data_IF_105405064378
#
_entry.id   IF_105405064378
#
_cell.length_a   1.000
_cell.length_b   1.000
_cell.length_c   1.000
_cell.angle_alpha   90.00
_cell.angle_beta   90.00
_cell.angle_gamma   90.00
#
_symmetry.space_group_name_H-M   'P 1'
#
loop_
_entity.id
_entity.type
_entity.pdbx_description
1 polymer ?
#
# COMPACT_ATOMS: atom_id res chain seq x y z
N UNK A 1 6.16 16.11 -15.74
CA UNK A 1 5.97 16.23 -14.45
C UNK A 1 6.79 15.22 -13.63
N UNK A 2 7.09 15.21 -12.13
CA UNK A 2 7.64 14.00 -11.40
C UNK A 2 6.18 12.99 -11.84
N UNK A 3 6.93 11.33 -11.79
CA UNK A 3 6.22 10.74 -11.81
C UNK A 3 6.62 9.50 -10.43
N UNK A 4 5.53 9.39 -10.18
CA UNK A 4 5.14 8.76 -8.54
C UNK A 4 4.55 7.16 -8.73
N UNK A 5 5.74 6.12 -7.95
CA UNK A 5 4.59 4.88 -7.48
C UNK A 5 3.72 4.98 -6.20
N UNK A 6 3.08 4.43 -6.74
CA UNK A 6 2.01 3.85 -5.45
C UNK A 6 2.08 2.38 -4.86
N UNK A 7 2.49 2.28 -3.67
CA UNK A 7 3.56 0.94 -3.47
C UNK A 7 2.39 0.82 -2.19
N UNK A 8 2.28 -0.87 -1.87
CA UNK A 8 1.85 -1.08 -1.52
C UNK A 8 2.50 -2.44 -0.39
N UNK A 9 2.95 -2.03 0.95
CA UNK A 9 3.56 -3.35 1.24
C UNK A 9 2.94 -4.06 2.23
N UNK A 10 2.83 -5.71 2.16
CA UNK A 10 1.88 -6.63 3.35
C UNK A 10 2.61 -6.78 4.66
N UNK A 11 2.22 -7.25 5.59
CA UNK A 11 2.44 -7.32 6.96
C UNK A 11 4.19 -8.30 6.93
N UNK A 12 4.92 -7.55 7.15
CA UNK A 12 6.04 -8.69 7.25
C UNK A 12 6.03 -10.06 8.46
N UNK A 13 6.05 -10.91 7.95
CA UNK A 13 6.50 -12.26 8.79
C UNK A 13 5.41 -13.17 8.90
N UNK A 14 4.98 -13.22 7.46
CA UNK A 14 4.41 -15.09 7.54
C UNK A 14 5.08 -16.14 6.49
N UNK A 15 5.70 -15.02 5.27
CA UNK A 15 6.46 -16.20 4.15
C UNK A 15 7.70 -15.25 4.00
N UNK A 16 8.82 -15.53 3.76
CA UNK A 16 9.88 -14.71 2.96
C UNK A 16 10.08 -14.07 1.71
N UNK A 17 8.32 -14.17 1.28
CA UNK A 17 8.07 -13.95 -0.02
C UNK A 17 6.89 -12.13 -0.02
N UNK A 18 7.12 -11.46 0.53
CA UNK A 18 6.23 -10.47 1.44
C UNK A 18 6.61 -9.55 -0.10
N UNK A 19 6.17 -9.65 -1.47
CA UNK A 19 6.63 -9.03 -2.25
C UNK A 19 6.11 -7.40 -2.16
N UNK A 20 6.76 -6.28 -2.32
CA UNK A 20 6.15 -4.98 -2.49
C UNK A 20 5.60 -4.97 -3.84
N UNK A 21 4.10 -4.71 -3.86
CA UNK A 21 3.76 -4.17 -5.07
C UNK A 21 3.50 -3.03 -5.52
N UNK A 22 3.82 -2.85 -6.59
CA UNK A 22 2.93 -1.23 -7.53
C UNK A 22 1.75 -1.20 -7.78
N UNK A 23 0.90 -1.00 -7.08
CA UNK A 23 -0.49 -0.65 -7.30
C UNK A 23 -0.78 0.09 -8.86
N UNK A 24 -0.10 1.02 -9.05
CA UNK A 24 -0.10 1.96 -10.14
C UNK A 24 1.10 3.23 -10.06
N UNK A 25 1.33 3.81 -10.97
CA UNK A 25 2.53 4.65 -11.27
C UNK A 25 1.21 6.09 -11.64
N UNK A 26 1.53 7.26 -11.40
CA UNK A 26 1.00 8.46 -11.97
C UNK A 26 2.39 9.35 -12.62
N UNK A 27 1.87 10.39 -13.01
CA UNK A 27 2.55 11.76 -13.33
C UNK A 27 1.89 12.70 -12.49
N UNK A 28 2.28 13.61 -12.01
CA UNK A 28 1.65 14.52 -10.65
C UNK A 28 2.73 15.37 -9.98
N UNK A 29 1.72 15.82 -9.06
CA UNK A 29 2.36 16.08 -8.02
C UNK A 29 2.53 15.18 -6.44
N UNK A 30 3.57 15.42 -5.82
CA UNK A 30 2.98 14.58 -4.40
C UNK A 30 1.64 14.59 -3.89
N UNK A 31 0.95 15.10 -3.85
CA UNK A 31 -0.19 15.56 -2.88
C UNK A 31 -1.53 15.01 -4.42
N UNK A 32 -1.39 15.07 -5.75
CA UNK A 32 -2.17 14.03 -6.16
C UNK A 32 -1.76 12.47 -6.21
N UNK A 33 -0.75 12.60 -6.00
CA UNK A 33 0.03 11.01 -5.69
C UNK A 33 -0.85 10.57 -4.20
N UNK A 34 -0.74 11.31 -3.45
CA UNK A 34 -1.37 11.26 -1.78
C UNK A 34 -2.58 10.69 -2.26
N UNK A 35 -3.48 11.90 -2.85
CA UNK A 35 -4.87 11.59 -2.82
C UNK A 35 -5.14 10.42 -3.39
N UNK A 36 -4.71 9.53 -4.82
CA UNK A 36 -5.14 8.79 -5.06
C UNK A 36 -4.64 7.42 -4.35
N UNK A 37 -3.78 7.56 -3.48
CA UNK A 37 -2.84 6.33 -2.95
C UNK A 37 -4.08 6.27 -1.71
N UNK A 38 -4.66 7.36 -1.25
CA UNK A 38 -5.90 7.35 -0.17
C UNK A 38 -7.20 6.63 -0.59
N UNK A 39 -7.35 7.04 -1.72
CA UNK A 39 -8.52 5.85 -2.52
C UNK A 39 -8.27 4.49 -2.73
N UNK A 40 -6.95 4.12 -3.20
CA UNK A 40 -6.81 2.92 -3.39
C UNK A 40 -6.66 2.00 -1.81
N UNK A 41 -6.00 2.72 -1.23
CA UNK A 41 -6.13 2.02 0.55
C UNK A 41 -7.47 2.19 1.12
N UNK A 42 -8.30 2.96 1.00
CA UNK A 42 -9.32 2.31 1.16
C UNK A 42 -10.70 1.32 0.54
N UNK A 43 -9.97 0.91 -0.90
CA UNK A 43 -10.91 -0.23 -1.36
C UNK A 43 -10.20 -1.31 -1.50
N UNK A 44 -8.62 -1.48 -0.84
CA UNK A 44 -7.75 -2.52 -0.67
C UNK A 44 -8.35 -3.51 -0.40
N UNK A 45 -7.96 -4.87 -0.44
CA UNK A 45 -8.55 -5.85 -0.31
C UNK A 45 -7.16 -6.78 0.08
N UNK A 46 -6.67 -7.02 1.67
CA UNK A 46 -5.86 -7.87 1.88
C UNK A 46 -5.78 -9.12 1.47
N UNK A 47 -5.20 -10.21 1.29
CA UNK A 47 -5.37 -11.53 1.22
C UNK A 47 -5.45 -12.21 2.45
N UNK A 48 -4.89 -11.15 3.58
CA UNK A 48 -4.80 -12.17 5.00
C UNK A 48 -5.19 -11.21 5.71
N UNK A 49 -5.54 -11.34 6.55
CA UNK A 49 -6.86 -12.44 6.90
C UNK A 49 -7.78 -13.07 6.70
N UNK A 50 -7.96 -14.62 6.09
CA UNK A 50 -8.95 -14.93 5.46
C UNK A 50 -9.86 -14.61 6.23
N UNK A 51 -10.26 -14.34 7.89
CA UNK A 51 -11.58 -14.03 8.43
C UNK A 51 -11.69 -12.32 8.51
N UNK A 52 -11.29 -11.53 8.34
CA UNK A 52 -11.20 -9.96 8.31
C UNK A 52 -12.32 -9.88 8.93
N UNK A 53 -12.34 -9.31 10.53
CA UNK A 53 -13.68 -8.94 11.37
C UNK A 53 -13.55 -7.44 11.45
N UNK A 54 -12.58 -6.67 11.57
CA UNK A 54 -12.84 -5.16 11.51
C UNK A 54 -11.17 -4.65 10.51
N UNK A 55 -11.36 -3.45 10.19
CA UNK A 55 -10.49 -3.09 9.22
C UNK A 55 -10.30 -1.51 9.97
N UNK A 56 -9.04 -0.41 9.88
CA UNK A 56 -9.24 0.38 10.54
C UNK A 56 -7.77 1.07 9.57
N UNK A 57 -7.80 2.48 8.61
CA UNK A 57 -6.92 2.89 8.10
C UNK A 57 -6.46 4.19 8.83
N UNK A 58 -5.16 4.07 8.94
CA UNK A 58 -4.81 5.70 9.27
C UNK A 58 -4.00 6.87 8.32
N UNK A 59 -3.81 7.57 8.18
CA UNK A 59 -2.87 8.46 7.48
C UNK A 59 -1.19 8.59 8.47
N UNK A 60 -0.50 9.06 7.37
CA UNK A 60 0.92 8.72 8.15
C UNK A 60 1.37 10.19 7.34
N UNK A 61 3.26 10.11 7.50
CA UNK A 61 3.78 11.34 6.99
C UNK A 61 3.82 11.04 5.20
N UNK A 62 3.75 9.91 4.63
CA UNK A 62 4.30 9.34 3.62
C UNK A 62 3.09 8.62 2.71
N UNK A 63 2.00 8.27 3.51
CA UNK A 63 1.03 7.59 3.22
C UNK A 63 -0.07 7.03 4.09
N UNK A 64 -0.28 5.79 4.01
CA UNK A 64 -1.06 5.20 4.68
C UNK A 64 -1.35 3.86 5.61
N UNK A 65 -1.80 3.47 6.76
CA UNK A 65 -1.52 2.21 7.29
C UNK A 65 -2.52 1.73 7.59
N UNK A 66 -3.34 0.40 6.81
CA UNK A 66 -4.26 -0.36 7.14
C UNK A 66 -4.07 -1.38 8.15
N UNK A 67 -5.03 -1.80 9.10
CA UNK A 67 -4.82 -2.24 9.70
C UNK A 67 -6.11 -3.40 10.11
N UNK A 68 -5.80 -4.50 9.88
CA UNK A 68 -7.29 -5.81 9.54
C UNK A 68 -7.02 -6.48 11.37
N UNK A 69 -8.03 -6.87 12.01
CA UNK A 69 -8.08 -7.28 12.89
C UNK A 69 -8.67 -8.66 12.45
N UNK A 70 -8.17 -10.21 12.22
CA UNK A 70 -9.10 -11.60 12.56
C UNK A 70 -9.94 -11.50 13.34
N UNK A 71 -10.99 -12.34 12.89
CA UNK A 71 -12.02 -12.70 13.57
C UNK A 71 -11.57 -14.05 14.60
N UNK A 72 -10.80 -14.73 14.28
CA UNK A 72 -10.26 -16.15 14.79
C UNK A 72 -9.06 -15.63 16.19
N UNK A 73 -8.37 -14.48 15.74
CA UNK A 73 -7.43 -14.23 16.89
C UNK A 73 -6.97 -12.75 17.22
N UNK A 74 -6.64 -12.43 18.00
CA UNK A 74 -6.28 -10.82 18.92
C UNK A 74 -5.56 -10.55 18.08
N UNK A 75 -4.81 -11.02 16.46
CA UNK A 75 -4.07 -10.56 15.98
C UNK A 75 -3.73 -9.26 14.80
N UNK A 76 -3.17 -8.75 14.91
CA UNK A 76 -3.32 -7.43 14.14
C UNK A 76 -2.51 -7.61 12.55
N UNK A 77 -3.16 -7.27 11.46
CA UNK A 77 -2.43 -7.36 10.15
C UNK A 77 -1.94 -5.76 9.86
N UNK A 78 -0.97 -5.52 9.48
CA UNK A 78 -0.70 -3.86 8.95
C UNK A 78 -0.35 -4.11 7.76
N UNK A 79 -0.81 -3.64 6.80
CA UNK A 79 -0.67 -3.07 5.30
C UNK A 79 -0.13 -2.18 5.08
N UNK A 80 1.14 -1.35 4.98
CA UNK A 80 1.64 0.15 4.76
C UNK A 80 1.35 0.51 3.39
N UNK A 81 0.56 1.88 3.17
CA UNK A 81 0.84 1.99 2.10
C UNK A 81 1.65 3.66 1.49
N UNK A 82 2.52 3.59 0.19
CA UNK A 82 3.73 4.81 0.87
C UNK A 82 3.58 4.83 -1.30
N UNK A 83 3.83 6.46 -1.11
CA UNK A 83 3.75 7.34 -2.14
C UNK A 83 5.70 7.74 -2.56
N UNK A 84 6.29 7.23 -3.54
CA UNK A 84 7.76 7.34 -3.82
C UNK A 84 7.33 8.31 -4.95
N UNK A 85 8.74 8.84 -5.29
CA UNK A 85 8.88 9.36 -6.38
C UNK A 85 9.99 8.40 -7.49
N UNK A 86 9.41 8.02 -8.56
CA UNK A 86 10.37 7.27 -9.46
C UNK A 86 11.68 8.46 -9.85
N UNK A 87 12.61 8.06 -9.28
CA UNK A 87 13.70 9.01 -9.88
C UNK A 87 15.12 8.29 -11.05
N UNK A 88 14.50 7.44 -11.20
CA UNK A 88 15.61 6.43 -12.08
C UNK A 88 14.31 5.20 -12.50
N UNK A 89 14.38 4.89 -13.88
CA UNK A 89 13.98 3.73 -14.14
C UNK A 89 15.41 2.82 -15.33
N UNK A 90 15.05 1.83 -15.37
CA UNK A 90 16.12 1.44 -15.92
C UNK A 90 15.34 -0.04 -17.40
N UNK A 91 14.10 0.23 -17.67
CA UNK A 91 13.53 0.14 -19.17
C UNK A 91 13.80 0.63 -20.10
N UNK A 92 13.99 0.10 -21.19
CA UNK A 92 13.89 0.33 -22.38
C UNK A 92 12.49 0.54 -22.73
N UNK A 93 11.96 1.51 -23.08
CA UNK A 93 10.68 1.60 -23.77
C UNK A 93 10.45 1.43 -24.93
N UNK A 94 10.74 -0.03 -25.30
CA UNK A 94 10.55 -0.98 -26.69
C UNK A 94 9.16 -1.13 -27.24
#
# INVERSE_FOLDING_TARGET
MARWGLLVEPPMGQNDIDTLEVLTEIDGTREDALALLGEQARTYQPRHPMNPHRRRLYRTDDGWLLVTQSSWSSKLYPCRFRVCELVWDSGDES
#
